data_IF_896859605457
#
_entry.id   IF_896859605457
#
_cell.length_a   1.000
_cell.length_b   1.000
_cell.length_c   1.000
_cell.angle_alpha   90.00
_cell.angle_beta   90.00
_cell.angle_gamma   90.00
#
_symmetry.space_group_name_H-M   'P 1'
#
loop_
_entity.id
_entity.type
_entity.pdbx_description
1 polymer ?
#
# COMPACT_ATOMS: atom_id res chain seq x y z
N UNK A 1 15.90 -6.28 -1.96
CA UNK A 1 15.06 -4.92 -2.38
C UNK A 1 14.30 -5.34 -4.21
N UNK A 2 15.58 -5.39 -4.73
CA UNK A 2 14.88 -5.83 -6.57
C UNK A 2 13.96 -6.59 -6.55
N UNK A 3 14.22 -7.84 -6.10
CA UNK A 3 13.38 -8.95 -6.17
C UNK A 3 11.71 -8.99 -5.16
N UNK A 4 11.98 -8.12 -4.01
CA UNK A 4 10.72 -7.69 -3.52
C UNK A 4 9.82 -6.52 -4.76
N UNK A 5 10.78 -5.83 -5.25
CA UNK A 5 9.87 -4.57 -6.48
C UNK A 5 9.38 -5.44 -7.76
N UNK A 6 10.16 -6.86 -7.85
CA UNK A 6 9.83 -7.24 -8.87
C UNK A 6 8.46 -8.22 -8.73
N UNK A 7 8.41 -8.82 -7.72
CA UNK A 7 7.52 -9.77 -7.42
C UNK A 7 5.93 -8.94 -6.61
N UNK A 8 6.31 -7.65 -5.93
CA UNK A 8 5.33 -6.61 -6.02
C UNK A 8 4.67 -6.21 -7.15
N UNK A 9 5.53 -5.81 -8.17
CA UNK A 9 5.06 -5.67 -9.56
C UNK A 9 4.12 -6.05 -10.59
N UNK A 10 3.99 -7.78 -9.95
CA UNK A 10 3.42 -8.66 -10.88
C UNK A 10 4.87 -9.48 -12.28
N UNK A 11 6.28 -8.61 -12.03
CA UNK A 11 7.15 -9.44 -13.05
C UNK A 11 7.40 -10.83 -12.66
N UNK A 12 7.04 -11.41 -11.37
CA UNK A 12 6.52 -12.98 -11.21
C UNK A 12 5.15 -13.03 -10.24
N UNK A 13 4.57 -13.84 -11.31
CA UNK A 13 3.24 -14.46 -11.31
C UNK A 13 3.59 -15.09 -9.73
N UNK A 14 1.94 -15.00 -9.07
CA UNK A 14 1.32 -16.06 -8.19
C UNK A 14 1.66 -17.63 -8.28
N UNK A 15 2.73 -17.86 -7.22
CA UNK A 15 2.92 -19.38 -7.17
C UNK A 15 4.14 -19.72 -8.34
N UNK A 16 4.50 -18.42 -8.46
CA UNK A 16 6.02 -18.86 -9.71
C UNK A 16 7.07 -19.13 -9.21
N UNK A 17 7.73 -20.44 -9.50
CA UNK A 17 8.77 -20.87 -9.09
C UNK A 17 9.88 -20.14 -9.55
N UNK A 18 10.06 -19.79 -8.45
CA UNK A 18 11.90 -18.51 -8.23
C UNK A 18 13.04 -19.37 -8.01
N UNK A 19 13.56 -20.03 -9.68
CA UNK A 19 14.39 -20.81 -9.48
C UNK A 19 15.40 -19.85 -9.79
N UNK A 20 17.46 -20.47 -9.02
CA UNK A 20 18.06 -20.15 -8.46
C UNK A 20 19.14 -19.15 -9.51
N UNK A 21 18.91 -20.16 -10.68
CA UNK A 21 19.62 -20.00 -12.06
C UNK A 21 19.47 -18.82 -12.52
N UNK A 22 18.08 -18.38 -11.99
CA UNK A 22 17.27 -17.62 -13.05
C UNK A 22 17.29 -16.00 -12.21
N UNK A 23 17.52 -16.08 -11.24
CA UNK A 23 17.58 -15.26 -10.22
C UNK A 23 19.18 -14.36 -10.01
N UNK A 24 19.71 -15.91 -10.18
CA UNK A 24 21.66 -15.17 -10.44
C UNK A 24 21.50 -14.58 -11.58
N UNK A 25 20.99 -15.01 -12.47
CA UNK A 25 21.22 -14.58 -14.04
C UNK A 25 20.31 -13.02 -13.94
N UNK A 26 19.49 -13.06 -13.69
CA UNK A 26 18.59 -11.53 -13.26
C UNK A 26 19.36 -10.71 -12.66
N UNK A 27 19.73 -11.31 -11.27
CA UNK A 27 20.39 -9.96 -10.71
C UNK A 27 21.62 -10.18 -10.81
N UNK A 28 22.42 -10.85 -11.40
CA UNK A 28 24.04 -10.97 -11.17
C UNK A 28 24.23 -10.97 -9.93
N UNK A 29 24.03 -11.36 -8.87
CA UNK A 29 24.02 -12.00 -7.40
C UNK A 29 24.36 -13.07 -7.46
N UNK A 30 25.50 -13.57 -6.55
CA UNK A 30 25.75 -15.00 -5.91
C UNK A 30 24.81 -15.68 -5.02
N UNK A 31 24.86 -17.06 -4.99
CA UNK A 31 23.82 -17.63 -4.28
C UNK A 31 23.28 -17.35 -2.95
N UNK A 32 24.15 -16.74 -2.47
CA UNK A 32 24.43 -16.34 -0.65
C UNK A 32 23.54 -15.30 -0.96
N UNK A 33 23.54 -13.90 -0.76
CA UNK A 33 22.79 -12.71 -0.99
C UNK A 33 21.50 -12.98 -1.45
N UNK A 34 21.09 -14.08 -2.59
CA UNK A 34 19.77 -14.44 -3.02
C UNK A 34 19.35 -15.25 -1.89
N UNK A 35 19.74 -16.49 -1.19
CA UNK A 35 18.97 -16.82 -0.55
C UNK A 35 19.04 -15.84 1.20
N UNK A 36 19.55 -14.81 1.67
CA UNK A 36 18.93 -14.11 2.31
C UNK A 36 17.91 -13.28 2.07
N UNK A 37 17.84 -13.02 0.85
CA UNK A 37 16.82 -11.66 0.24
C UNK A 37 15.31 -12.74 0.37
N UNK A 38 15.90 -14.17 -0.13
CA UNK A 38 14.59 -14.68 0.10
C UNK A 38 14.09 -15.23 1.68
N UNK A 39 14.84 -15.40 2.22
CA UNK A 39 14.56 -15.82 3.51
C UNK A 39 13.74 -14.26 3.96
N UNK A 40 14.33 -13.44 4.07
CA UNK A 40 13.69 -12.04 4.51
C UNK A 40 12.41 -11.85 3.99
N UNK A 41 11.95 -12.26 2.57
CA UNK A 41 10.77 -12.50 1.42
C UNK A 41 9.67 -13.45 2.01
N UNK A 42 10.34 -14.58 2.22
CA UNK A 42 9.18 -15.53 3.30
C UNK A 42 8.94 -14.76 4.76
N UNK A 43 9.42 -14.23 5.58
CA UNK A 43 9.27 -13.34 6.47
C UNK A 43 8.21 -12.20 6.48
N UNK A 44 8.28 -11.90 5.47
CA UNK A 44 7.56 -10.65 4.56
C UNK A 44 6.41 -11.88 4.25
N UNK A 45 5.98 -12.46 3.80
CA UNK A 45 4.97 -13.62 2.95
C UNK A 45 4.93 -12.87 1.98
N UNK A 46 5.68 -12.84 1.12
CA UNK A 46 5.65 -12.60 -0.36
C UNK A 46 6.16 -13.80 -0.84
N UNK A 47 6.80 -14.37 -0.56
CA UNK A 47 7.39 -15.62 -0.63
C UNK A 47 6.82 -16.98 0.17
N UNK A 48 6.86 -18.37 -0.21
CA UNK A 48 6.70 -19.61 0.12
C UNK A 48 7.81 -20.75 0.35
N UNK A 49 8.25 -21.62 1.13
CA UNK A 49 9.18 -22.47 0.46
C UNK A 49 8.23 -23.82 0.69
N UNK A 50 8.55 -24.53 -0.78
CA UNK A 50 7.86 -25.74 -0.90
C UNK A 50 9.18 -26.70 -0.42
N UNK A 51 8.76 -27.40 0.84
CA UNK A 51 9.78 -28.73 1.10
C UNK A 51 10.33 -29.22 -0.12
N UNK A 52 11.52 -29.51 -0.21
CA UNK A 52 12.36 -29.97 -1.07
C UNK A 52 12.33 -29.79 -2.07
N UNK A 53 11.24 -28.23 -2.85
CA UNK A 53 10.80 -27.93 -4.11
C UNK A 53 11.67 -26.35 -4.38
N UNK A 54 12.06 -25.52 -3.54
CA UNK A 54 12.57 -24.58 -3.45
C UNK A 54 11.29 -23.30 -2.69
N UNK A 55 11.61 -22.13 -3.49
CA UNK A 55 11.24 -21.24 -3.65
C UNK A 55 9.73 -20.88 -4.15
N UNK A 56 8.61 -19.99 -4.00
CA UNK A 56 7.66 -19.83 -4.68
C UNK A 56 7.36 -18.61 -4.59
N UNK A 57 6.75 -17.25 -5.41
CA UNK A 57 5.84 -16.35 -5.09
C UNK A 57 4.67 -16.84 -4.10
N UNK A 58 4.27 -16.08 -3.38
CA UNK A 58 3.15 -16.33 -2.42
C UNK A 58 1.96 -16.43 -3.32
N UNK A 59 0.84 -17.05 -3.08
CA UNK A 59 -0.25 -17.44 -4.04
C UNK A 59 -1.18 -15.70 -3.54
N UNK A 60 -2.20 -15.67 -4.02
CA UNK A 60 -3.37 -14.20 -3.80
C UNK A 60 -4.67 -15.02 -3.78
N UNK A 61 -5.12 -14.47 -2.94
CA UNK A 61 -6.84 -15.10 -2.90
C UNK A 61 -7.23 -14.17 -2.32
N UNK A 62 -8.64 -14.01 -3.02
CA UNK A 62 -10.12 -13.36 -2.65
C UNK A 62 -10.52 -13.26 -1.23
N UNK A 63 -10.14 -14.38 -0.21
CA UNK A 63 -10.48 -14.17 1.01
C UNK A 63 -9.45 -13.39 1.60
N UNK A 64 -8.02 -13.46 1.51
CA UNK A 64 -6.67 -12.68 1.82
C UNK A 64 -6.73 -11.42 1.76
N UNK A 65 -7.66 -11.21 0.39
CA UNK A 65 -7.45 -9.30 0.34
C UNK A 65 -8.62 -9.12 1.06
N UNK A 66 -9.66 -9.39 1.29
CA UNK A 66 -10.94 -9.24 2.23
C UNK A 66 -10.04 -9.29 3.47
N UNK A 67 -9.82 -10.13 3.84
CA UNK A 67 -9.05 -10.02 5.71
C UNK A 67 -7.80 -8.68 6.00
N UNK A 68 -6.89 -8.75 5.03
CA UNK A 68 -5.78 -7.20 4.82
C UNK A 68 -6.37 -6.04 4.99
N UNK A 69 -7.56 -6.40 3.76
CA UNK A 69 -8.19 -4.61 3.60
C UNK A 69 -9.23 -4.32 4.68
N UNK A 70 -9.94 -5.27 5.51
CA UNK A 70 -11.03 -5.15 6.44
C UNK A 70 -9.69 -4.74 7.72
N UNK A 71 -8.93 -5.34 8.30
CA UNK A 71 -7.74 -5.35 9.18
C UNK A 71 -7.03 -3.65 8.61
N UNK A 72 -6.71 -3.42 7.87
CA UNK A 72 -5.98 -2.29 6.77
C UNK A 72 -7.16 -1.16 7.96
N UNK A 73 -8.08 -1.13 6.98
CA UNK A 73 -9.78 0.05 7.35
C UNK A 73 -10.12 0.22 8.88
N UNK A 74 -10.12 -1.06 9.36
CA UNK A 74 -9.85 -0.82 11.17
C UNK A 74 -8.94 -0.09 12.28
N UNK A 75 -7.73 -0.48 11.31
CA UNK A 75 -6.64 0.27 12.14
C UNK A 75 -6.60 1.64 11.37
N UNK A 76 -6.41 2.16 10.68
CA UNK A 76 -6.33 3.22 10.12
C UNK A 76 -7.62 4.03 10.43
N UNK A 77 -8.91 3.50 10.78
CA UNK A 77 -9.62 4.59 11.38
C UNK A 77 -9.59 4.83 12.96
N UNK A 78 -9.04 3.84 13.38
CA UNK A 78 -8.35 3.70 14.84
C UNK A 78 -7.33 4.68 15.46
N UNK A 79 -6.55 4.70 14.08
CA UNK A 79 -5.21 5.32 13.90
C UNK A 79 -5.46 7.00 13.85
N UNK A 80 -6.67 7.42 12.88
CA UNK A 80 -6.72 8.72 12.50
C UNK A 80 -7.93 9.62 13.62
N UNK A 81 -8.71 8.43 14.43
CA UNK A 81 -9.50 8.82 15.55
C UNK A 81 -8.35 9.58 17.15
N UNK A 82 -6.76 9.08 17.21
CA UNK A 82 -5.95 8.74 18.05
C UNK A 82 -5.20 10.04 17.51
N UNK A 83 -5.26 10.40 16.42
CA UNK A 83 -4.10 11.40 15.69
C UNK A 83 -5.00 13.26 16.21
N UNK A 84 -6.23 12.60 15.90
CA UNK A 84 -7.38 13.94 15.62
C UNK A 84 -7.55 14.52 17.49
N UNK A 85 -7.15 13.16 18.06
CA UNK A 85 -7.38 12.89 19.94
C UNK A 85 -5.84 14.18 20.65
N UNK A 86 -4.56 13.66 19.66
CA UNK A 86 -3.64 13.81 20.51
C UNK A 86 -2.63 15.01 19.37
N UNK A 87 -2.70 14.92 18.16
CA UNK A 87 -2.18 15.78 17.32
C UNK A 87 -2.04 17.06 17.48
N UNK A 88 -0.96 17.88 17.40
CA UNK A 88 -1.39 19.76 17.66
C UNK A 88 -0.73 20.14 16.38
N UNK A 89 -0.67 21.83 16.61
CA UNK A 89 -0.35 22.33 15.18
C UNK A 89 0.52 21.79 14.07
N UNK A 90 1.78 21.38 14.56
CA UNK A 90 2.38 20.96 13.48
C UNK A 90 2.31 19.64 13.12
N UNK A 91 1.43 18.68 13.77
CA UNK A 91 0.73 17.87 12.78
C UNK A 91 -0.19 17.95 11.64
N UNK A 92 -1.26 19.09 11.91
CA UNK A 92 -2.13 20.15 10.99
C UNK A 92 -1.26 20.35 9.55
N UNK A 93 0.12 20.80 10.05
CA UNK A 93 0.80 21.88 9.16
C UNK A 93 1.41 20.24 8.02
N UNK A 94 1.42 19.57 8.61
CA UNK A 94 2.21 18.55 8.02
C UNK A 94 1.28 17.66 7.46
N UNK A 95 -0.20 17.48 7.85
CA UNK A 95 -1.46 16.95 7.24
C UNK A 95 -1.34 17.70 5.66
N UNK A 96 -1.57 19.09 5.85
CA UNK A 96 -1.70 19.92 5.41
C UNK A 96 -0.90 20.39 4.14
N UNK A 97 0.64 19.79 4.15
CA UNK A 97 1.69 20.35 2.99
C UNK A 97 2.09 18.87 2.22
N UNK A 98 1.67 17.47 3.26
CA UNK A 98 1.02 16.11 2.14
C UNK A 98 0.31 16.23 1.25
N UNK A 99 -0.99 16.57 2.21
CA UNK A 99 -2.36 16.85 1.15
C UNK A 99 -2.09 17.59 -0.21
N UNK A 100 -1.26 18.99 -0.06
CA UNK A 100 -1.02 19.62 -1.32
C UNK A 100 -0.26 19.15 -2.15
N UNK A 101 0.89 18.45 -1.87
CA UNK A 101 1.63 17.70 -2.27
C UNK A 101 1.35 16.47 -3.24
N UNK A 102 0.35 15.80 -2.90
CA UNK A 102 -0.22 14.65 -3.46
C UNK A 102 -0.98 15.22 -4.60
N UNK A 103 -1.95 16.19 -4.24
CA UNK A 103 -3.11 17.32 -5.20
C UNK A 103 -2.26 17.80 -6.41
N UNK A 104 -0.67 18.42 -6.33
CA UNK A 104 -0.48 18.25 -7.39
C UNK A 104 0.24 17.32 -8.60
N UNK A 105 0.22 16.01 -8.36
CA UNK A 105 0.14 14.88 -9.57
C UNK A 105 -1.26 14.38 -10.07
N UNK A 106 -2.10 15.21 -9.86
CA UNK A 106 -3.68 14.98 -10.54
C UNK A 106 -4.15 15.21 -12.20
N UNK A 107 -2.78 16.04 -12.37
CA UNK A 107 -2.74 16.51 -13.94
C UNK A 107 -2.07 16.30 -14.86
N UNK A 108 -1.21 14.74 -14.55
CA UNK A 108 -0.20 14.89 -15.30
C UNK A 108 -0.57 13.16 -15.73
N UNK A 109 0.52 13.43 -16.83
CA UNK A 109 0.69 12.35 -18.23
C UNK A 109 0.79 10.47 -16.96
N UNK A 110 -0.35 9.68 -17.84
CA UNK A 110 -0.15 8.45 -17.20
C UNK A 110 0.76 7.83 -17.56
N UNK A 111 1.71 7.33 -16.63
CA UNK A 111 3.23 6.47 -16.91
C UNK A 111 3.93 5.64 -15.46
N UNK A 112 4.63 5.17 -15.62
CA UNK A 112 5.28 3.79 -15.20
C UNK A 112 5.89 4.96 -14.04
N UNK A 113 6.78 6.20 -14.26
CA UNK A 113 7.40 7.10 -13.63
C UNK A 113 6.22 7.97 -12.69
N UNK A 114 4.91 8.16 -12.42
CA UNK A 114 3.83 8.83 -12.35
C UNK A 114 3.41 7.50 -11.54
N UNK A 115 3.14 6.56 -11.28
CA UNK A 115 2.56 5.83 -10.39
C UNK A 115 3.41 5.61 -9.52
N UNK A 116 4.95 6.04 -9.33
CA UNK A 116 5.42 5.69 -8.31
C UNK A 116 6.07 7.16 -7.19
N UNK A 117 5.76 8.14 -7.49
CA UNK A 117 5.79 9.03 -7.49
C UNK A 117 4.16 9.54 -6.88
N UNK A 118 3.09 9.30 -7.53
CA UNK A 118 1.79 9.40 -6.83
C UNK A 118 1.62 8.31 -5.61
N UNK A 119 2.12 7.14 -5.66
CA UNK A 119 2.17 6.03 -4.45
C UNK A 119 2.80 6.27 -3.41
N UNK A 120 4.12 7.56 -3.95
CA UNK A 120 4.98 8.12 -2.54
C UNK A 120 4.42 9.02 -1.79
N UNK A 121 3.49 10.35 -2.66
CA UNK A 121 2.52 10.72 -1.92
C UNK A 121 2.01 10.72 -1.67
N UNK A 122 0.74 9.81 -2.15
CA UNK A 122 -0.24 8.71 -1.36
C UNK A 122 0.10 8.14 -0.17
N UNK A 123 1.15 7.91 -0.06
CA UNK A 123 1.19 7.17 1.36
C UNK A 123 2.26 7.97 2.55
N UNK A 124 2.56 8.99 2.03
CA UNK A 124 3.15 10.06 3.07
C UNK A 124 1.99 11.00 3.31
N UNK A 125 1.15 11.27 2.51
CA UNK A 125 -0.01 11.97 3.06
C UNK A 125 -0.82 10.90 3.91
N UNK A 126 -1.22 9.71 3.67
CA UNK A 126 -1.96 8.09 4.92
C UNK A 126 -1.13 8.57 6.30
N UNK A 127 0.27 8.48 6.21
CA UNK A 127 1.43 8.80 7.20
C UNK A 127 0.96 9.94 7.58
N UNK A 128 1.14 10.89 7.38
CA UNK A 128 0.90 12.35 8.07
C UNK A 128 -0.25 12.14 9.01
N UNK A 129 -1.28 11.64 8.39
CA UNK A 129 -2.77 11.73 9.05
C UNK A 129 -2.64 11.22 10.07
N UNK A 130 -2.22 9.78 10.15
CA UNK A 130 -2.21 8.93 11.01
C UNK A 130 -0.85 9.57 12.40
N UNK A 131 0.38 10.17 12.19
CA UNK A 131 1.25 10.20 12.71
C UNK A 131 0.76 10.95 13.72
N UNK A 132 -0.17 11.73 14.18
CA UNK A 132 -0.70 12.31 15.65
C UNK A 132 -0.76 11.85 16.58
N UNK A 133 -1.19 10.21 15.95
CA UNK A 133 -1.75 9.10 17.20
C UNK A 133 -0.72 8.73 18.49
N UNK A 134 0.87 9.33 17.80
CA UNK A 134 1.69 9.48 19.37
C UNK A 134 2.04 8.18 19.58
N UNK A 135 1.80 6.95 19.00
CA UNK A 135 1.93 5.59 18.81
C UNK A 135 2.80 4.65 18.55
N UNK A 136 3.83 4.84 18.64
CA UNK A 136 5.42 4.13 17.72
C UNK A 136 4.51 2.57 17.22
N UNK A 137 4.37 2.22 18.11
CA UNK A 137 3.98 0.78 17.92
C UNK A 137 2.63 0.41 17.64
N UNK A 138 1.74 1.61 17.08
CA UNK A 138 0.75 1.15 16.58
C UNK A 138 0.95 1.45 14.84
N UNK A 139 1.75 2.91 15.05
CA UNK A 139 2.63 2.50 13.34
C UNK A 139 3.19 1.76 12.64
N UNK A 140 4.28 0.90 13.52
CA UNK A 140 4.85 -0.15 12.99
C UNK A 140 3.47 -1.35 12.75
N UNK A 141 2.97 -1.38 13.54
CA UNK A 141 1.78 -2.98 13.21
C UNK A 141 1.00 -2.37 11.63
N UNK A 142 0.66 -0.87 11.95
CA UNK A 142 0.06 -0.34 10.67
C UNK A 142 1.15 -0.32 8.93
N UNK A 143 2.29 -0.26 9.40
CA UNK A 143 3.46 -0.54 8.17
C UNK A 143 3.12 -2.10 7.64
N UNK A 144 3.12 -3.21 8.79
CA UNK A 144 3.05 -4.42 8.46
C UNK A 144 2.01 -5.02 7.96
N UNK A 145 0.78 -4.07 8.31
CA UNK A 145 -0.73 -4.57 7.23
C UNK A 145 -0.49 -3.68 6.08
N UNK A 146 0.22 -2.71 5.61
CA UNK A 146 0.69 -2.52 4.49
C UNK A 146 1.66 -2.80 3.50
N UNK A 147 2.52 -3.22 4.03
CA UNK A 147 3.41 -4.26 3.14
C UNK A 147 2.56 -5.69 2.81
N UNK A 148 1.86 -6.40 3.40
CA UNK A 148 1.05 -7.42 3.46
C UNK A 148 0.02 -6.82 2.58
N UNK A 149 -0.23 -5.83 2.15
CA UNK A 149 -1.83 -5.17 1.10
C UNK A 149 -0.51 -5.10 -0.39
N UNK A 150 0.61 -4.84 -0.10
CA UNK A 150 1.40 -4.09 -1.30
C UNK A 150 1.27 -4.89 -3.04
N UNK A 151 1.21 -6.15 -2.83
CA UNK A 151 0.64 -6.62 -4.16
C UNK A 151 -0.71 -6.33 -4.82
N UNK A 152 -1.67 -6.41 -4.07
CA UNK A 152 -3.25 -6.24 -3.96
C UNK A 152 -3.35 -4.33 -4.65
N UNK A 153 -2.51 -3.73 -3.90
CA UNK A 153 -2.29 -2.37 -4.01
C UNK A 153 -1.98 -1.97 -5.28
N UNK A 154 -0.83 -2.49 -5.59
CA UNK A 154 -0.21 -2.32 -6.71
C UNK A 154 -1.08 -2.57 -7.91
N UNK A 155 -1.95 -3.59 -8.44
CA UNK A 155 -3.69 -4.08 -8.85
C UNK A 155 -4.09 -2.89 -9.38
N UNK A 156 -4.57 -2.21 -7.71
CA UNK A 156 -5.62 -1.29 -7.85
C UNK A 156 -4.71 -0.03 -8.53
N UNK A 157 -3.45 0.44 -7.67
CA UNK A 157 -2.70 1.56 -8.10
C UNK A 157 -2.36 1.74 -10.22
N UNK A 158 -2.36 0.54 -10.81
CA UNK A 158 -2.29 0.58 -12.16
C UNK A 158 -3.60 1.14 -12.83
N UNK A 159 -4.57 0.46 -12.04
CA UNK A 159 -6.00 0.70 -12.73
C UNK A 159 -6.28 2.09 -12.13
N UNK A 160 -6.06 2.57 -11.26
CA UNK A 160 -6.79 3.73 -10.82
C UNK A 160 -5.64 4.81 -11.06
N UNK A 161 -4.12 5.26 -11.31
CA UNK A 161 -3.49 6.11 -11.86
C UNK A 161 -3.46 6.23 -13.30
N UNK A 162 -3.60 5.21 -13.80
CA UNK A 162 -3.70 5.72 -15.26
C UNK A 162 -5.38 5.40 -15.83
N UNK A 163 -6.19 6.23 -14.77
CA UNK A 163 -7.45 6.54 -15.32
C UNK A 163 -7.78 7.65 -14.87
N UNK A 164 -7.88 9.07 -15.68
CA UNK A 164 -8.08 10.36 -15.73
C UNK A 164 -9.60 10.60 -14.48
N UNK A 165 -10.31 9.80 -14.41
CA UNK A 165 -12.01 10.16 -13.72
C UNK A 165 -11.75 9.84 -12.59
N UNK A 166 -10.44 8.30 -12.21
CA UNK A 166 -10.28 7.91 -10.76
C UNK A 166 -9.64 8.52 -9.81
N UNK A 167 -8.58 9.47 -10.76
CA UNK A 167 -7.87 10.22 -10.30
C UNK A 167 -8.44 11.28 -9.65
N UNK A 168 -9.82 11.81 -10.56
CA UNK A 168 -10.66 13.09 -9.82
C UNK A 168 -11.39 12.62 -8.83
N UNK A 169 -11.47 11.27 -8.95
CA UNK A 169 -12.86 10.73 -7.49
C UNK A 169 -11.52 10.45 -6.03
N UNK A 170 -10.56 10.35 -6.46
CA UNK A 170 -9.16 9.91 -5.31
C UNK A 170 -9.01 11.57 -4.61
N UNK A 171 -8.59 12.14 -5.68
CA UNK A 171 -8.77 13.99 -5.45
C UNK A 171 -9.59 13.88 -3.98
N UNK A 172 -11.04 14.31 -4.64
CA UNK A 172 -12.27 14.58 -4.18
C UNK A 172 -12.45 13.83 -2.79
N UNK A 173 -12.06 13.16 -2.56
CA UNK A 173 -12.23 11.43 -1.78
C UNK A 173 -10.56 12.22 -0.33
N UNK A 174 -9.60 12.54 -0.86
CA UNK A 174 -8.44 13.31 -0.15
C UNK A 174 -8.78 14.60 0.34
N UNK A 175 -9.05 15.84 -0.61
CA UNK A 175 -9.79 16.47 0.11
C UNK A 175 -10.88 16.83 1.31
N UNK A 176 -11.60 15.75 0.62
CA UNK A 176 -13.01 15.89 2.28
C UNK A 176 -12.48 15.16 3.60
N UNK A 177 -11.67 14.31 3.02
CA UNK A 177 -10.51 13.54 4.60
C UNK A 177 -9.75 14.72 5.07
N UNK A 178 -8.83 15.55 4.50
CA UNK A 178 -8.30 16.47 4.79
C UNK A 178 -9.09 17.56 5.92
N UNK A 179 -10.54 17.88 4.88
CA UNK A 179 -10.87 18.64 5.52
C UNK A 179 -11.91 18.49 6.77
N UNK A 180 -12.03 16.98 6.95
CA UNK A 180 -12.51 16.67 7.98
C UNK A 180 -11.85 16.65 9.09
N UNK A 181 -10.49 15.99 8.83
CA UNK A 181 -9.33 15.94 9.74
C UNK A 181 -9.09 17.40 10.57
N UNK A 182 -9.05 18.25 9.39
CA UNK A 182 -8.21 19.17 10.29
C UNK A 182 -9.81 20.11 11.25
N UNK A 183 -11.31 19.75 10.37
CA UNK A 183 -11.83 20.38 12.04
C UNK A 183 -12.54 19.29 12.93
N UNK A 184 -11.67 18.11 13.51
CA UNK A 184 -11.47 17.39 14.41
C UNK A 184 -12.70 16.54 14.15
N UNK A 185 -13.42 16.34 13.37
CA UNK A 185 -14.95 15.82 13.32
C UNK A 185 -14.34 14.15 13.24
N UNK A 186 -13.54 13.56 14.01
CA UNK A 186 -13.39 12.27 14.71
C UNK A 186 -14.37 10.85 14.35
N UNK A 187 -15.58 11.29 13.93
CA UNK A 187 -16.58 10.12 14.26
C UNK A 187 -16.63 10.40 12.73
N UNK A 188 -16.63 11.52 11.66
CA UNK A 188 -16.83 10.95 10.48
C UNK A 188 -15.80 10.82 9.59
N UNK A 189 -14.48 11.54 10.31
CA UNK A 189 -12.64 11.29 9.42
C UNK A 189 -12.96 9.93 9.38
N UNK A 190 -12.74 8.77 10.91
CA UNK A 190 -12.49 7.56 11.04
C UNK A 190 -13.51 6.89 9.91
N UNK A 191 -14.98 7.63 9.70
CA UNK A 191 -16.25 6.31 8.52
C UNK A 191 -15.15 6.81 7.27
N UNK A 192 -14.62 7.93 6.62
CA UNK A 192 -14.11 8.29 5.46
C UNK A 192 -12.45 7.46 5.33
N UNK A 193 -11.89 7.19 6.19
CA UNK A 193 -10.79 6.77 6.13
C UNK A 193 -11.22 5.26 6.29
N UNK A 194 -12.14 4.99 6.88
CA UNK A 194 -12.64 3.52 6.71
C UNK A 194 -12.76 2.71 5.29
N UNK A 195 -13.74 3.77 4.90
CA UNK A 195 -14.64 3.34 3.43
C UNK A 195 -13.53 3.88 2.45
N UNK A 196 -12.22 4.94 2.15
CA UNK A 196 -11.42 5.03 1.10
C UNK A 196 -10.86 4.05 1.10
N UNK A 197 -10.14 3.10 2.05
CA UNK A 197 -9.42 1.90 2.32
C UNK A 197 -10.00 0.76 1.80
N UNK A 198 -11.70 0.64 2.04
CA UNK A 198 -11.97 -0.43 1.07
C UNK A 198 -12.47 0.01 -0.31
N UNK A 199 -12.54 0.82 -1.36
CA UNK A 199 -12.32 1.52 -2.17
C UNK A 199 -11.85 0.20 -3.03
N UNK A 200 -10.46 0.15 -3.01
CA UNK A 200 -9.91 -0.64 -4.10
C UNK A 200 -9.96 -2.02 -4.03
N UNK A 201 -10.95 -2.80 -3.32
CA UNK A 201 -11.43 -4.18 -3.39
C UNK A 201 -12.24 -4.45 -4.43
N UNK A 202 -13.13 -3.76 -4.91
CA UNK A 202 -13.92 -4.45 -5.98
C UNK A 202 -12.91 -4.34 -6.96
N UNK A 203 -12.28 -3.05 -7.42
CA UNK A 203 -11.36 -2.93 -8.61
C UNK A 203 -10.51 -4.11 -8.60
N UNK A 204 -9.66 -4.52 -7.41
CA UNK A 204 -8.89 -5.85 -7.39
C UNK A 204 -9.32 -7.03 -7.91
N UNK A 205 -9.91 -7.43 -6.95
CA UNK A 205 -11.46 -8.77 -7.25
C UNK A 205 -11.45 -8.82 -8.44
N UNK A 206 -12.42 -7.71 -9.56
CA UNK A 206 -12.31 -7.57 -11.30
C UNK A 206 -10.96 -8.06 -11.81
N UNK A 207 -10.12 -6.89 -11.55
CA UNK A 207 -8.80 -7.39 -11.69
C UNK A 207 -7.98 -8.93 -11.64
N UNK A 208 -8.28 -9.27 -10.28
CA UNK A 208 -7.61 -11.06 -10.29
C UNK A 208 -8.62 -12.03 -11.05
N UNK A 209 -9.95 -11.64 -11.42
CA UNK A 209 -11.05 -12.43 -11.83
C UNK A 209 -11.15 -12.55 -13.48
N UNK A 210 -10.00 -11.87 -14.08
CA UNK A 210 -9.99 -11.64 -15.26
C UNK A 210 -8.89 -11.95 -16.30
N UNK A 211 -7.55 -12.53 -15.23
CA UNK A 211 -6.65 -13.54 -15.07
C UNK A 211 -6.70 -15.26 -14.81
#
# INVERSE_FOLDING_TARGET
RWLKNDIIRGNFQPDEKLRMSLLTSRYALGVGPLREALSQLVAERLVTVVNQKGYRVASMSEQELLDIFDARANMEAMLVSLAIARGGDEWEADVLAKAHLLSKLEACDASEKMLDEWDLRHQAFHTAIVAGCGSHYLLQMRERLFDLAARYRFIWLRRTVLSVEMLEDKHDQHQTLTATVLARDTARASELMRQHLLTPIPIIQQAMAGN
#
